data_IF_396953976052
#
_entry.id   IF_396953976052
#
_cell.length_a   1.000
_cell.length_b   1.000
_cell.length_c   1.000
_cell.angle_alpha   90.00
_cell.angle_beta   90.00
_cell.angle_gamma   90.00
#
_symmetry.space_group_name_H-M   'P 1'
#
loop_
_entity.id
_entity.type
_entity.pdbx_description
1 polymer ?
#
# COMPACT_ATOMS: atom_id res chain seq x y z
N UNK A 1 5.35 -9.57 25.15
CA UNK A 1 5.75 -8.76 23.77
C UNK A 1 7.11 -8.59 23.21
N UNK A 2 8.10 -9.24 22.50
CA UNK A 2 9.06 -9.45 22.16
C UNK A 2 9.47 -8.50 20.96
N UNK A 3 9.61 -7.84 21.16
CA UNK A 3 10.13 -6.54 19.96
C UNK A 3 11.52 -6.94 19.78
N UNK A 4 11.91 -7.55 18.55
CA UNK A 4 13.68 -7.36 17.98
C UNK A 4 13.70 -6.38 17.22
N UNK A 5 14.70 -5.75 17.30
CA UNK A 5 14.62 -4.31 17.15
C UNK A 5 16.31 -5.13 16.21
N UNK A 6 16.52 -4.43 14.74
CA UNK A 6 17.44 -4.36 14.14
C UNK A 6 17.95 -2.99 13.30
N UNK A 7 18.61 -2.40 13.44
CA UNK A 7 19.57 -1.18 13.06
C UNK A 7 19.73 -1.69 10.97
N UNK A 8 19.14 -0.62 10.45
CA UNK A 8 19.67 -1.00 8.76
C UNK A 8 20.34 -0.12 8.01
N UNK A 9 21.54 -0.88 7.49
CA UNK A 9 22.11 -0.04 6.38
C UNK A 9 21.52 -0.06 5.13
N UNK A 10 21.32 1.09 4.30
CA UNK A 10 21.04 1.20 2.91
C UNK A 10 21.30 0.24 1.82
N UNK A 11 20.85 -0.70 1.45
CA UNK A 11 21.23 -1.34 0.06
C UNK A 11 21.07 -0.39 -1.05
N UNK A 12 22.27 -0.73 -1.46
CA UNK A 12 22.75 -0.17 -2.86
C UNK A 12 22.99 -1.17 -4.07
N UNK A 13 22.04 -1.48 -4.84
CA UNK A 13 22.26 -3.00 -5.71
C UNK A 13 23.21 -2.60 -6.59
N UNK A 14 23.83 -3.73 -7.17
CA UNK A 14 25.13 -3.91 -7.70
C UNK A 14 25.16 -3.54 -8.72
N UNK A 15 26.24 -2.21 -9.22
CA UNK A 15 27.10 -2.05 -10.36
C UNK A 15 27.62 -3.25 -11.30
N UNK A 16 27.25 -3.73 -12.32
CA UNK A 16 27.59 -4.54 -13.24
C UNK A 16 28.64 -3.73 -13.71
N UNK A 17 30.14 -4.78 -13.79
CA UNK A 17 31.55 -3.89 -14.54
C UNK A 17 30.93 -4.80 -15.56
N UNK A 18 31.11 -3.29 -16.90
CA UNK A 18 31.75 -3.81 -18.48
C UNK A 18 32.98 -4.56 -18.27
N UNK A 19 32.39 -5.53 -19.71
CA UNK A 19 34.00 -6.47 -19.99
C UNK A 19 33.63 -6.25 -21.34
N UNK A 20 34.51 -5.47 -21.75
CA UNK A 20 34.96 -5.29 -23.13
C UNK A 20 35.70 -6.86 -23.73
N UNK A 21 35.57 -7.58 -25.35
CA UNK A 21 35.93 -8.84 -25.64
C UNK A 21 37.81 -8.22 -26.12
N UNK A 22 38.30 -9.48 -25.90
CA UNK A 22 39.80 -9.43 -26.81
C UNK A 22 39.95 -11.09 -26.67
N UNK A 23 40.43 -11.67 -27.90
CA UNK A 23 40.87 -12.91 -28.77
C UNK A 23 41.75 -13.68 -28.40
N UNK A 24 41.86 -15.02 -28.60
CA UNK A 24 42.68 -16.27 -29.33
C UNK A 24 43.49 -16.87 -28.37
N UNK A 25 43.82 -18.39 -28.45
CA UNK A 25 44.63 -19.04 -29.04
C UNK A 25 45.43 -19.95 -27.83
N UNK A 26 45.22 -21.13 -27.66
CA UNK A 26 46.28 -22.01 -27.89
C UNK A 26 46.84 -22.94 -26.60
N UNK A 27 46.55 -24.29 -26.90
CA UNK A 27 47.59 -25.31 -26.76
C UNK A 27 46.94 -25.82 -25.17
N UNK A 28 47.08 -27.78 -25.08
CA UNK A 28 46.81 -28.30 -24.58
C UNK A 28 47.65 -28.79 -23.29
N UNK A 29 47.15 -28.95 -21.85
CA UNK A 29 47.34 -30.07 -20.98
C UNK A 29 47.85 -30.04 -19.63
N UNK A 30 46.57 -30.81 -18.89
CA UNK A 30 47.01 -31.33 -17.25
C UNK A 30 46.46 -30.71 -16.49
N UNK A 31 45.31 -31.16 -15.96
CA UNK A 31 44.68 -31.39 -14.64
C UNK A 31 45.42 -30.93 -13.47
N UNK A 32 44.58 -29.90 -12.89
CA UNK A 32 43.89 -29.30 -11.57
C UNK A 32 42.63 -29.66 -11.32
N UNK A 33 41.83 -30.77 -10.59
CA UNK A 33 40.81 -30.10 -10.19
C UNK A 33 40.25 -28.83 -8.68
N UNK A 34 40.58 -27.76 -9.77
CA UNK A 34 40.20 -26.56 -8.83
C UNK A 34 38.98 -26.53 -8.45
N UNK A 35 38.60 -27.16 -7.04
CA UNK A 35 37.06 -27.45 -6.27
C UNK A 35 36.62 -26.01 -6.41
N UNK A 36 36.33 -24.83 -7.28
CA UNK A 36 35.36 -24.42 -6.90
C UNK A 36 34.76 -24.33 -5.83
N UNK A 37 34.37 -23.72 -4.46
CA UNK A 37 34.08 -23.42 -3.36
C UNK A 37 33.05 -22.54 -4.10
N UNK A 38 31.67 -22.76 -4.56
CA UNK A 38 30.71 -22.06 -4.76
C UNK A 38 30.07 -21.31 -3.62
N UNK A 39 30.80 -20.32 -3.02
CA UNK A 39 30.38 -19.45 -1.90
C UNK A 39 29.02 -19.16 -2.65
N UNK A 40 28.42 -19.78 -1.21
CA UNK A 40 26.98 -19.54 -1.33
C UNK A 40 26.78 -18.18 -1.55
N UNK A 41 26.17 -17.72 -2.57
CA UNK A 41 25.43 -16.22 -2.22
C UNK A 41 24.14 -16.14 -1.50
N UNK A 42 24.18 -15.75 -0.54
CA UNK A 42 23.79 -15.47 0.62
C UNK A 42 23.18 -14.31 0.13
N UNK A 43 21.60 -14.33 -0.11
CA UNK A 43 21.01 -13.60 -0.45
C UNK A 43 20.70 -12.83 0.55
N UNK A 44 21.20 -12.08 0.75
CA UNK A 44 20.87 -10.79 2.16
C UNK A 44 19.61 -10.57 1.99
N UNK A 45 18.84 -11.60 3.09
CA UNK A 45 17.01 -11.11 3.37
C UNK A 45 17.02 -9.74 4.00
N UNK A 46 16.80 -9.25 3.05
CA UNK A 46 16.02 -8.05 3.78
C UNK A 46 15.05 -7.69 4.65
N UNK A 47 15.57 -7.57 5.96
CA UNK A 47 14.60 -7.70 6.93
C UNK A 47 14.00 -6.88 6.78
N UNK A 48 12.41 -6.91 6.96
CA UNK A 48 11.15 -6.23 7.04
C UNK A 48 11.39 -4.89 8.16
N UNK A 49 11.51 -3.87 7.39
CA UNK A 49 11.14 -2.43 8.44
C UNK A 49 10.40 -2.66 9.82
N UNK A 50 8.98 -3.42 9.31
CA UNK A 50 8.35 -3.67 10.61
C UNK A 50 7.38 -5.17 10.38
N UNK A 51 7.04 -5.62 11.62
CA UNK A 51 5.62 -6.37 11.10
C UNK A 51 4.73 -6.51 12.32
N UNK A 52 3.55 -6.96 11.90
CA UNK A 52 2.64 -6.59 12.84
C UNK A 52 1.76 -7.86 12.39
N UNK A 53 1.20 -8.86 13.44
CA UNK A 53 0.61 -10.19 13.09
C UNK A 53 -0.03 -10.08 13.75
N UNK A 54 -1.73 -10.63 13.34
CA UNK A 54 -2.79 -11.28 14.36
C UNK A 54 -3.26 -12.62 13.88
N UNK A 55 -2.64 -13.43 14.55
CA UNK A 55 -2.61 -14.82 14.49
C UNK A 55 -4.07 -15.26 15.15
N UNK A 56 -4.46 -16.20 14.30
CA UNK A 56 -4.38 -16.66 13.15
C UNK A 56 -4.89 -16.01 12.18
N UNK A 57 -5.66 -14.56 12.03
CA UNK A 57 -6.63 -13.98 11.06
C UNK A 57 -5.57 -13.47 9.98
N UNK A 58 -4.24 -12.38 10.33
CA UNK A 58 -4.08 -11.64 9.55
C UNK A 58 -2.36 -11.35 9.66
N UNK A 59 -1.45 -10.73 8.50
CA UNK A 59 -0.38 -10.36 8.78
C UNK A 59 -0.16 -9.05 8.36
N UNK A 60 0.74 -8.17 8.88
CA UNK A 60 1.44 -6.88 7.78
C UNK A 60 2.36 -7.15 7.78
N UNK A 61 3.09 -7.28 6.69
CA UNK A 61 5.11 -6.81 6.96
C UNK A 61 5.29 -5.51 5.62
N UNK A 62 5.89 -4.79 6.59
CA UNK A 62 6.57 -3.31 6.24
C UNK A 62 7.52 -4.06 5.32
N UNK A 63 7.88 -3.70 4.35
CA UNK A 63 9.46 -3.25 3.72
C UNK A 63 9.04 -1.97 3.39
N UNK A 64 10.60 -1.61 2.40
CA UNK A 64 10.73 0.01 2.20
C UNK A 64 9.69 0.67 1.23
N UNK A 65 9.09 -0.06 0.75
CA UNK A 65 8.12 0.60 -0.24
C UNK A 65 6.55 -0.06 -0.48
N UNK A 66 6.51 -1.69 0.53
CA UNK A 66 5.51 -2.13 0.05
C UNK A 66 5.02 -2.89 1.22
N UNK A 67 3.46 -2.50 1.67
CA UNK A 67 3.15 -3.47 2.93
C UNK A 67 2.54 -4.35 1.73
N UNK A 68 2.52 -5.78 2.57
CA UNK A 68 2.41 -7.34 2.56
C UNK A 68 1.21 -7.58 3.19
N UNK A 69 0.31 -7.72 2.67
CA UNK A 69 -1.08 -8.09 4.05
C UNK A 69 -1.22 -8.94 3.36
N UNK A 70 -0.70 -10.54 4.14
CA UNK A 70 -1.11 -11.62 4.23
C UNK A 70 -2.46 -12.23 5.26
N UNK A 71 -3.31 -13.50 4.56
CA UNK A 71 -4.02 -13.68 5.34
C UNK A 71 -4.45 -15.12 5.03
N UNK A 72 -4.85 -16.35 5.37
CA UNK A 72 -4.54 -17.79 5.01
C UNK A 72 -5.64 -18.06 3.73
N UNK A 73 -6.60 -17.13 2.78
CA UNK A 73 -7.13 -17.06 2.06
C UNK A 73 -6.88 -16.24 0.83
N UNK A 74 -5.96 -15.62 1.49
CA UNK A 74 -5.60 -14.33 -0.20
C UNK A 74 -4.99 -13.40 0.32
N UNK A 75 -4.22 -12.69 -0.21
CA UNK A 75 -2.98 -11.69 0.24
C UNK A 75 -3.78 -9.98 -1.00
N UNK A 76 -2.80 -8.87 -0.30
CA UNK A 76 -3.01 -7.97 -0.70
C UNK A 76 -1.36 -7.33 -0.98
N UNK A 77 -1.49 -6.30 -1.42
CA UNK A 77 0.11 -5.55 -1.80
C UNK A 77 -0.40 -3.91 -1.95
N UNK A 78 0.22 -3.15 -0.61
CA UNK A 78 0.10 -2.35 -0.89
C UNK A 78 1.29 -0.98 -1.14
N UNK A 79 1.39 -0.28 -2.47
CA UNK A 79 2.54 0.72 -2.43
C UNK A 79 2.40 1.44 -1.22
N UNK A 80 3.29 1.93 -0.08
CA UNK A 80 2.77 2.84 0.36
C UNK A 80 3.75 4.05 0.56
N UNK A 81 3.29 5.33 1.46
CA UNK A 81 4.73 6.45 1.64
C UNK A 81 4.73 6.92 -0.09
N UNK A 82 4.14 6.65 -0.59
CA UNK A 82 4.53 7.87 -2.01
C UNK A 82 5.00 9.02 -2.23
N UNK A 83 4.32 9.66 -1.24
CA UNK A 83 5.00 11.00 -1.09
C UNK A 83 5.91 11.69 -0.43
N UNK A 84 7.00 10.41 0.83
CA UNK A 84 7.59 10.59 1.42
C UNK A 84 9.05 10.93 0.94
N UNK A 85 9.43 12.04 0.92
CA UNK A 85 10.78 12.46 0.76
C UNK A 85 11.85 10.68 -0.32
N UNK A 86 12.84 10.99 -1.38
CA UNK A 86 13.38 9.70 -1.17
C UNK A 86 14.46 9.47 0.09
N UNK A 87 14.65 8.06 0.40
CA UNK A 87 15.76 7.48 1.54
C UNK A 87 14.98 8.80 2.78
N UNK A 88 14.03 8.96 2.52
CA UNK A 88 13.25 8.83 4.34
C UNK A 88 13.40 7.84 5.37
N UNK A 89 13.78 8.20 6.00
CA UNK A 89 14.06 6.68 7.21
C UNK A 89 13.08 7.41 8.50
N UNK A 90 12.38 6.03 8.84
CA UNK A 90 11.44 6.12 9.75
C UNK A 90 12.04 5.68 11.10
N UNK A 91 11.75 6.29 12.10
CA UNK A 91 11.87 5.62 13.72
C UNK A 91 11.11 5.44 14.68
N UNK A 92 11.08 4.30 15.01
CA UNK A 92 9.73 3.84 16.23
C UNK A 92 9.13 4.93 17.09
N UNK A 93 7.68 5.11 17.07
CA UNK A 93 7.44 6.27 17.80
C UNK A 93 6.87 5.72 19.51
N UNK A 94 6.43 4.47 18.99
CA UNK A 94 5.82 3.39 20.58
C UNK A 94 4.34 3.99 20.40
N UNK A 95 3.71 3.68 19.09
CA UNK A 95 2.23 4.32 19.04
C UNK A 95 1.55 2.92 18.87
N UNK A 96 0.22 2.70 19.09
CA UNK A 96 -0.24 1.25 17.75
C UNK A 96 0.49 0.05 18.31
N UNK A 97 0.06 -0.96 17.66
CA UNK A 97 0.87 -2.10 17.49
C UNK A 97 2.65 -2.22 16.68
N UNK A 98 2.25 -0.33 16.13
CA UNK A 98 3.67 -0.47 14.96
C UNK A 98 3.29 0.95 14.83
N UNK A 99 4.49 1.51 14.92
CA UNK A 99 4.71 3.11 14.32
C UNK A 99 5.93 3.99 13.98
N UNK A 100 5.98 4.01 12.60
CA UNK A 100 7.17 5.07 12.31
C UNK A 100 6.76 6.31 12.01
N UNK A 101 8.00 7.05 12.26
CA UNK A 101 7.99 8.44 12.16
C UNK A 101 9.21 8.69 11.63
N UNK A 102 8.47 9.39 10.52
CA UNK A 102 9.81 10.37 9.06
C UNK A 102 9.71 11.99 9.58
N UNK A 103 9.33 12.43 10.47
CA UNK A 103 9.73 13.76 11.12
C UNK A 103 8.66 14.57 9.94
N UNK A 104 8.00 14.43 9.16
CA UNK A 104 7.13 15.18 7.76
C UNK A 104 6.17 14.43 7.90
N UNK A 105 6.17 13.00 8.25
CA UNK A 105 4.88 12.52 8.53
C UNK A 105 5.15 11.37 9.32
N UNK A 106 3.83 10.77 9.94
CA UNK A 106 4.16 9.31 10.91
C UNK A 106 2.79 8.26 10.42
N UNK A 107 3.20 7.04 10.33
CA UNK A 107 2.33 5.96 10.26
C UNK A 107 2.11 4.95 11.32
N UNK A 108 1.01 4.45 12.26
CA UNK A 108 0.37 4.18 12.85
C UNK A 108 -0.05 2.66 12.73
N UNK A 109 0.76 1.78 12.56
CA UNK A 109 -0.17 0.54 12.38
C UNK A 109 -1.12 -0.40 13.76
N UNK A 110 -2.49 -0.02 13.68
CA UNK A 110 -3.02 -1.01 14.84
C UNK A 110 -3.87 -2.07 14.24
N UNK A 111 -4.09 -3.01 15.22
CA UNK A 111 -4.71 -4.72 14.53
C UNK A 111 -6.38 -4.03 16.03
N UNK A 112 -7.23 -4.47 14.46
CA UNK A 112 -8.62 -4.27 15.06
C UNK A 112 -9.40 -5.88 14.97
N UNK A 113 -8.92 -6.73 15.18
CA UNK A 113 -9.80 -7.79 15.22
C UNK A 113 -9.04 -8.49 14.06
N UNK A 114 -10.15 -8.90 12.82
CA UNK A 114 -9.67 -8.82 11.49
C UNK A 114 -9.25 -8.51 10.27
N UNK A 115 -9.03 -6.95 11.06
CA UNK A 115 -8.69 -5.46 10.34
C UNK A 115 -6.78 -5.35 10.55
N UNK A 116 -6.59 -4.66 9.95
CA UNK A 116 -5.03 -3.89 10.40
C UNK A 116 -5.71 -1.71 9.58
N UNK A 117 -5.88 -1.52 10.88
CA UNK A 117 -6.09 0.30 10.67
C UNK A 117 -4.55 0.92 10.14
N UNK A 118 -4.43 1.70 8.90
CA UNK A 118 -3.36 2.27 8.59
C UNK A 118 -3.45 3.69 8.77
N UNK A 119 -2.89 4.23 9.87
CA UNK A 119 -3.00 5.60 10.16
C UNK A 119 -2.11 6.40 9.94
N UNK A 120 -2.15 7.01 8.78
CA UNK A 120 -0.98 8.24 8.33
C UNK A 120 -1.71 9.45 8.73
N UNK A 121 -0.50 10.21 9.51
CA UNK A 121 -0.71 12.00 10.02
C UNK A 121 0.48 12.71 9.50
N UNK A 122 0.26 13.85 8.77
CA UNK A 122 1.26 14.67 8.45
C UNK A 122 0.76 16.18 9.27
N UNK A 123 2.14 16.27 9.69
CA UNK A 123 1.86 18.15 10.13
C UNK A 123 1.23 18.76 9.31
N UNK A 124 0.81 20.19 9.20
CA UNK A 124 0.76 21.51 7.94
C UNK A 124 2.29 21.35 7.85
N UNK A 125 3.31 22.06 8.94
CA UNK A 125 4.60 22.66 8.52
C UNK A 125 5.54 21.67 8.04
N UNK A 126 5.22 20.49 8.35
CA UNK A 126 5.59 18.82 8.29
C UNK A 126 6.27 18.76 6.55
N UNK A 127 5.86 19.95 5.61
CA UNK A 127 6.02 20.32 3.95
C UNK A 127 4.88 19.42 2.81
N UNK A 128 3.97 18.30 3.82
CA UNK A 128 3.98 17.32 3.31
C UNK A 128 2.39 18.14 2.32
N UNK A 129 2.15 18.30 1.10
CA UNK A 129 0.92 18.48 0.70
C UNK A 129 -0.37 17.15 0.39
N UNK A 130 0.76 16.31 0.63
CA UNK A 130 -0.29 15.01 0.07
C UNK A 130 0.24 13.83 1.24
N UNK A 131 -0.66 12.76 1.21
CA UNK A 131 -0.50 11.34 1.82
C UNK A 131 -0.96 10.29 0.64
N UNK A 132 -0.30 9.53 0.25
CA UNK A 132 -0.61 8.64 -0.46
C UNK A 132 -0.21 7.35 -0.67
N UNK A 133 -1.06 6.50 -0.30
CA UNK A 133 -1.04 5.06 -0.75
C UNK A 133 -1.54 4.05 -1.98
N UNK A 134 -0.88 3.10 -2.76
CA UNK A 134 -1.55 2.35 -3.64
C UNK A 134 -2.10 0.81 -3.61
N UNK A 135 -3.26 0.76 -3.86
CA UNK A 135 -3.10 -1.01 -3.52
C UNK A 135 -3.12 -1.55 -4.91
N UNK A 136 -2.44 -2.35 -4.89
CA UNK A 136 -2.32 -3.10 -6.06
C UNK A 136 -4.01 -4.22 -6.75
N UNK A 137 -4.52 -4.07 -7.78
CA UNK A 137 -5.60 -4.61 -7.79
C UNK A 137 -5.67 -6.20 -8.40
N UNK A 138 -5.06 -6.78 -7.59
CA UNK A 138 -5.06 -8.24 -7.82
C UNK A 138 -6.41 -9.49 -7.55
N UNK A 139 -6.95 -9.87 -8.61
CA UNK A 139 -7.79 -10.47 -8.56
C UNK A 139 -9.80 -9.29 -9.24
N UNK A 140 -10.29 -9.53 -8.96
CA UNK A 140 -11.63 -8.72 -9.00
C UNK A 140 -12.00 -7.80 -8.20
N UNK A 141 -12.28 -6.79 -8.16
CA UNK A 141 -12.63 -6.03 -7.13
C UNK A 141 -14.12 -5.29 -7.44
N UNK A 142 -14.52 -4.67 -6.61
CA UNK A 142 -15.65 -4.08 -6.24
C UNK A 142 -15.99 -2.87 -5.07
N UNK A 143 -16.94 -2.55 -5.08
CA UNK A 143 -17.10 -1.50 -4.25
C UNK A 143 -16.80 -0.17 -4.62
N UNK A 144 -17.00 0.98 -4.06
CA UNK A 144 -15.75 2.48 -4.51
C UNK A 144 -17.38 3.48 -4.87
N UNK A 145 -18.33 2.97 -3.81
CA UNK A 145 -19.93 4.15 -4.00
C UNK A 145 -20.69 3.67 -5.13
N UNK A 146 -21.94 4.14 -5.37
CA UNK A 146 -22.84 4.54 -6.39
C UNK A 146 -22.36 5.38 -7.66
N UNK A 147 -22.16 5.36 -8.52
CA UNK A 147 -21.72 5.97 -9.48
C UNK A 147 -22.88 6.02 -11.08
N UNK A 148 -22.93 6.88 -11.35
CA UNK A 148 -23.79 7.12 -12.79
C UNK A 148 -23.79 6.06 -13.51
N UNK A 149 -22.46 5.68 -14.00
CA UNK A 149 -21.75 4.29 -14.88
C UNK A 149 -20.64 3.63 -13.48
N UNK A 150 -21.54 2.43 -13.19
CA UNK A 150 -20.81 1.26 -12.20
C UNK A 150 -20.25 0.13 -12.72
N UNK A 151 -19.31 0.57 -13.44
CA UNK A 151 -18.73 0.05 -14.36
C UNK A 151 -17.42 -1.61 -13.33
N UNK A 152 -18.24 -2.82 -13.20
CA UNK A 152 -17.45 -3.74 -12.53
C UNK A 152 -17.48 -4.63 -13.71
N UNK A 153 -16.11 -5.25 -13.35
CA UNK A 153 -14.91 -5.34 -11.79
C UNK A 153 -14.16 -4.16 -12.43
N UNK A 154 -13.88 -3.37 -11.10
CA UNK A 154 -13.46 -1.79 -11.25
C UNK A 154 -11.84 -2.08 -11.64
N UNK A 155 -11.47 -3.24 -12.12
CA UNK A 155 -9.99 -3.53 -12.59
C UNK A 155 -9.48 -3.22 -14.12
N UNK A 156 -11.06 -3.06 -14.40
CA UNK A 156 -11.32 -2.85 -15.94
C UNK A 156 -11.96 -1.94 -17.31
N UNK A 157 -11.57 -0.76 -15.27
CA UNK A 157 -11.58 0.84 -15.91
C UNK A 157 -11.40 1.99 -15.12
N UNK A 158 -9.85 1.82 -15.69
CA UNK A 158 -9.18 3.03 -15.35
C UNK A 158 -9.85 4.42 -15.17
N UNK A 159 -9.64 5.02 -14.03
CA UNK A 159 -10.36 6.15 -13.41
C UNK A 159 -9.19 7.51 -13.06
N UNK A 160 -9.33 8.63 -13.98
CA UNK A 160 -8.45 9.24 -13.52
C UNK A 160 -8.83 10.09 -11.75
N UNK A 161 -7.83 10.24 -11.25
CA UNK A 161 -8.39 11.07 -9.76
C UNK A 161 -9.21 11.86 -9.93
N UNK A 162 -10.28 11.92 -8.53
CA UNK A 162 -11.70 12.77 -8.50
C UNK A 162 -11.68 12.41 -7.12
N UNK A 163 -12.30 13.79 -6.54
CA UNK A 163 -12.69 13.95 -4.79
C UNK A 163 -13.89 13.02 -4.59
N UNK A 164 -13.64 11.95 -3.44
CA UNK A 164 -14.53 10.89 -3.30
C UNK A 164 -15.32 11.41 -2.41
N UNK A 165 -16.38 12.36 -2.64
CA UNK A 165 -17.51 13.25 -2.51
C UNK A 165 -18.77 13.04 -2.70
N UNK A 166 -19.99 13.27 -2.23
CA UNK A 166 -21.18 12.66 -3.06
C UNK A 166 -21.74 14.05 -4.12
N UNK A 167 -21.99 13.87 -4.92
CA UNK A 167 -22.29 14.55 -6.10
C UNK A 167 -23.53 14.64 -6.05
N UNK A 168 -24.37 15.01 -7.09
CA UNK A 168 -25.45 14.77 -8.47
C UNK A 168 -24.79 14.93 -9.26
N UNK A 169 -24.42 12.79 -9.47
CA UNK A 169 -23.22 12.51 -11.09
C UNK A 169 -24.31 12.45 -12.17
N UNK A 170 -25.78 12.70 -11.88
CA UNK A 170 -26.32 13.15 -13.00
C UNK A 170 -26.37 14.30 -13.57
N UNK A 171 -25.77 15.41 -13.02
CA UNK A 171 -25.46 16.83 -13.55
C UNK A 171 -24.17 17.70 -13.42
N UNK A 172 -23.53 16.70 -12.00
CA UNK A 172 -21.99 16.80 -12.09
C UNK A 172 -21.40 15.72 -12.57
N UNK A 173 -20.75 16.09 -14.10
CA UNK A 173 -19.72 14.70 -14.83
C UNK A 173 -18.42 14.72 -13.95
N UNK A 174 -18.01 15.79 -13.14
CA UNK A 174 -16.52 16.16 -12.92
C UNK A 174 -16.64 15.59 -11.38
N UNK A 175 -17.62 15.44 -11.01
CA UNK A 175 -17.56 14.02 -9.55
C UNK A 175 -18.74 13.06 -9.95
N UNK A 176 -17.85 12.05 -9.60
CA UNK A 176 -18.82 10.69 -10.58
C UNK A 176 -19.07 10.19 -9.18
N UNK A 177 -19.08 10.50 -8.15
CA UNK A 177 -19.77 9.79 -7.00
C UNK A 177 -21.53 10.57 -6.77
N UNK A 178 -22.33 9.35 -6.52
CA UNK A 178 -23.90 9.91 -6.19
C UNK A 178 -23.94 10.07 -5.01
N UNK A 179 -25.13 9.86 -4.32
CA UNK A 179 -25.50 10.19 -2.64
C UNK A 179 -24.96 8.60 -1.38
N UNK A 180 -25.03 7.87 -1.96
CA UNK A 180 -23.96 6.71 -1.24
C UNK A 180 -22.24 7.02 -1.93
N UNK A 181 -21.67 7.14 -0.88
CA UNK A 181 -20.22 6.64 -1.22
C UNK A 181 -19.54 6.89 -0.14
N UNK A 182 -20.06 4.77 0.52
CA UNK A 182 -19.19 4.04 0.91
C UNK A 182 -17.30 3.96 0.21
N UNK A 183 -16.36 4.35 1.11
CA UNK A 183 -15.15 3.94 0.72
C UNK A 183 -14.66 3.11 1.28
N UNK A 184 -15.15 2.23 0.43
CA UNK A 184 -15.25 0.70 0.64
C UNK A 184 -14.85 -0.18 -0.49
N UNK A 185 -13.85 -0.80 -0.63
CA UNK A 185 -13.35 -1.97 -2.00
C UNK A 185 -13.02 -3.36 -1.11
N UNK A 186 -13.37 -4.18 -2.13
CA UNK A 186 -13.51 -5.36 -1.88
C UNK A 186 -12.99 -6.55 -2.70
N UNK A 187 -12.14 -7.46 -2.86
CA UNK A 187 -11.19 -7.88 -3.61
C UNK A 187 -12.19 -9.37 -3.84
N UNK A 188 -12.37 -10.27 -4.77
CA UNK A 188 -12.86 -11.67 -4.83
C UNK A 188 -11.61 -12.69 -4.25
N UNK A 189 -10.33 -11.76 -3.86
CA UNK A 189 -9.50 -13.10 -2.90
C UNK A 189 -9.90 -12.68 -1.35
N UNK A 190 -11.25 -12.07 -1.03
CA UNK A 190 -11.00 -11.98 0.48
C UNK A 190 -10.52 -11.02 1.36
N UNK A 191 -9.79 -10.03 0.35
CA UNK A 191 -9.51 -8.95 1.30
C UNK A 191 -10.34 -7.97 1.02
N UNK A 192 -10.28 -6.69 1.85
CA UNK A 192 -11.08 -5.62 1.26
C UNK A 192 -10.42 -4.25 2.30
N UNK A 193 -10.52 -3.00 1.40
CA UNK A 193 -10.06 -1.77 1.90
C UNK A 193 -11.02 -1.10 2.21
N UNK A 194 -11.37 -0.22 3.35
CA UNK A 194 -11.97 0.59 3.92
C UNK A 194 -11.33 1.91 4.45
N UNK A 195 -11.61 2.86 3.78
CA UNK A 195 -11.10 4.57 4.25
C UNK A 195 -11.96 5.15 5.20
N UNK A 196 -11.68 5.67 6.04
CA UNK A 196 -12.35 6.18 7.41
C UNK A 196 -12.81 7.79 6.92
N UNK A 197 -13.71 7.62 7.15
CA UNK A 197 -14.69 9.38 6.83
C UNK A 197 -14.03 10.25 6.94
N UNK A 198 -13.59 11.03 7.56
CA UNK A 198 -12.33 11.87 8.03
C UNK A 198 -11.55 11.90 6.89
N UNK A 199 -11.34 11.32 6.41
CA UNK A 199 -10.07 11.04 5.15
C UNK A 199 -10.39 12.28 4.09
N UNK A 200 -9.70 13.26 3.87
CA UNK A 200 -10.25 14.08 2.78
C UNK A 200 -9.41 13.34 1.28
N UNK A 201 -10.22 12.46 1.06
CA UNK A 201 -9.92 11.38 0.57
C UNK A 201 -10.02 11.84 -1.29
N UNK A 202 -9.21 11.58 -2.17
CA UNK A 202 -9.17 12.10 -4.04
C UNK A 202 -8.61 10.38 -3.81
N UNK A 203 -9.27 10.15 -5.04
CA UNK A 203 -9.48 8.40 -5.32
C UNK A 203 -8.83 7.98 -7.12
N UNK A 204 -7.56 7.64 -7.19
CA UNK A 204 -7.68 7.21 -8.61
C UNK A 204 -7.31 5.45 -8.95
N UNK A 205 -7.70 5.33 -10.09
CA UNK A 205 -7.73 3.85 -10.57
C UNK A 205 -6.80 3.63 -11.91
N UNK A 206 -5.36 3.88 -11.47
CA UNK A 206 -4.87 4.14 -13.00
C UNK A 206 -4.47 2.94 -13.84
N UNK A 207 -4.92 3.42 -15.04
CA UNK A 207 -3.60 2.13 -16.27
C UNK A 207 -2.18 2.76 -15.78
N UNK A 208 -1.11 1.77 -15.60
CA UNK A 208 0.22 2.47 -14.98
C UNK A 208 1.07 1.32 -16.35
N UNK A 209 0.61 0.39 -17.01
CA UNK A 209 1.35 -0.25 -17.77
C UNK A 209 0.87 -0.07 -19.11
N UNK A 210 -0.62 0.74 -19.35
CA UNK A 210 -1.11 1.46 -20.69
C UNK A 210 -2.23 0.06 -21.47
N UNK A 211 -2.39 -0.81 -20.97
CA UNK A 211 -2.99 -2.35 -21.37
C UNK A 211 -4.76 -1.57 -20.79
N UNK A 212 -4.91 -0.84 -20.90
CA UNK A 212 -6.57 -0.03 -20.76
C UNK A 212 -7.12 -0.75 -19.44
N UNK A 213 -6.44 -1.40 -18.77
CA UNK A 213 -7.04 -2.43 -17.57
C UNK A 213 -6.07 -1.23 -16.18
N UNK A 214 -7.25 -1.27 -15.16
CA UNK A 214 -6.22 -0.85 -14.55
C UNK A 214 -5.32 -1.42 -12.97
N UNK A 215 -4.27 -0.83 -12.35
CA UNK A 215 -3.17 -1.66 -12.16
C UNK A 215 -3.07 -1.55 -10.46
N UNK A 216 -3.68 -0.49 -10.03
CA UNK A 216 -4.03 0.10 -8.63
C UNK A 216 -5.26 0.84 -8.21
N UNK A 217 -5.38 1.04 -6.92
CA UNK A 217 -6.78 1.98 -6.70
C UNK A 217 -5.41 2.79 -5.70
N UNK A 218 -5.19 4.09 -5.29
CA UNK A 218 -4.58 4.83 -5.22
C UNK A 218 -5.35 5.72 -4.33
N UNK A 219 -5.49 6.09 -2.96
CA UNK A 219 -6.07 6.75 -2.10
C UNK A 219 -5.05 8.25 -1.63
N UNK A 220 -5.37 8.81 -2.42
CA UNK A 220 -4.79 10.10 -2.08
C UNK A 220 -5.57 11.30 -0.97
N UNK A 221 -5.08 11.44 0.33
CA UNK A 221 -5.61 12.62 1.23
C UNK A 221 -4.87 14.23 0.79
N UNK A 222 -5.77 14.89 1.15
CA UNK A 222 -5.17 16.60 0.54
C UNK A 222 -6.20 17.50 0.77
N UNK A 223 -5.84 18.64 1.55
CA UNK A 223 -6.41 20.01 1.89
C UNK A 223 -6.72 20.42 0.72
N UNK A 224 -7.56 20.23 -0.41
CA UNK A 224 -7.64 20.80 -1.39
C UNK A 224 -9.69 20.61 -1.90
N UNK A 225 -9.98 21.57 -2.58
CA UNK A 225 -11.79 21.72 -2.79
C UNK A 225 -11.49 20.57 -3.31
N UNK A 226 -12.58 19.88 -2.68
CA UNK A 226 -14.06 20.19 -1.77
C UNK A 226 -13.13 20.21 -0.57
N UNK A 227 -12.90 19.79 -0.25
CA UNK A 227 -11.70 19.39 1.35
C UNK A 227 -11.19 20.53 1.70
N UNK A 228 -11.77 21.29 2.55
CA UNK A 228 -11.41 22.10 3.66
C UNK A 228 -10.74 21.86 5.10
N UNK A 229 -9.01 22.24 5.17
CA UNK A 229 -8.92 22.24 6.33
C UNK A 229 -8.72 22.95 7.35
N UNK A 230 -9.30 22.89 8.84
CA UNK A 230 -9.51 23.52 10.13
C UNK A 230 -8.18 24.11 10.06
N UNK A 231 -7.88 25.64 10.28
CA UNK A 231 -6.82 26.39 10.08
C UNK A 231 -5.77 25.59 11.38
N UNK A 232 -4.33 24.99 10.96
CA UNK A 232 -3.34 24.46 11.50
C UNK A 232 -3.88 22.83 11.31
N UNK A 233 -4.78 22.25 11.42
CA UNK A 233 -5.51 20.92 11.78
C UNK A 233 -3.83 20.47 10.51
N UNK A 234 -3.99 18.85 10.94
CA UNK A 234 -2.88 17.90 10.18
C UNK A 234 -3.48 17.15 8.63
N UNK A 235 -3.14 16.69 7.95
CA UNK A 235 -3.60 16.33 7.19
C UNK A 235 -3.60 14.73 7.15
N UNK A 236 -4.66 13.91 7.33
CA UNK A 236 -4.74 12.67 8.23
C UNK A 236 -5.21 11.48 7.00
N UNK A 237 -4.17 10.27 6.51
CA UNK A 237 -5.02 9.24 5.20
C UNK A 237 -5.63 7.96 6.12
N UNK A 238 -6.31 7.91 7.02
CA UNK A 238 -6.58 6.48 7.24
C UNK A 238 -7.57 5.28 7.00
N UNK A 239 -6.99 4.43 6.43
CA UNK A 239 -7.44 3.23 5.92
C UNK A 239 -7.63 1.75 6.81
N UNK A 240 -8.22 0.87 6.67
CA UNK A 240 -8.09 -0.19 6.95
C UNK A 240 -7.88 -1.62 6.07
N UNK A 241 -6.96 -2.29 6.17
CA UNK A 241 -6.66 -3.91 5.52
C UNK A 241 -7.66 -4.75 6.42
N UNK A 242 -8.67 -5.45 5.61
CA UNK A 242 -9.26 -6.60 6.40
C UNK A 242 -9.20 -7.86 5.47
N UNK A 243 -9.20 -8.85 6.56
CA UNK A 243 -9.21 -10.40 5.32
C UNK A 243 -10.35 -11.02 6.41
N UNK A 244 -10.96 -11.91 5.25
CA UNK A 244 -11.80 -13.23 6.03
C UNK A 244 -11.49 -14.29 5.10
N UNK A 245 -12.42 -15.38 5.64
CA UNK A 245 -12.18 -16.71 4.37
C UNK A 245 -13.18 -16.42 2.85
N UNK A 246 -13.88 -15.27 3.22
CA UNK A 246 -14.82 -15.21 1.81
C UNK A 246 -15.56 -13.87 2.12
N UNK A 247 -15.79 -13.33 1.04
CA UNK A 247 -16.21 -11.90 0.59
C UNK A 247 -17.49 -11.82 1.62
N UNK A 248 -18.16 -12.29 1.72
CA UNK A 248 -19.21 -12.03 2.09
C UNK A 248 -19.08 -11.56 3.95
N UNK A 249 -18.05 -12.34 4.70
CA UNK A 249 -17.83 -12.48 5.93
C UNK A 249 -16.92 -11.51 5.96
N UNK A 250 -16.35 -10.93 5.40
CA UNK A 250 -15.38 -9.51 5.24
C UNK A 250 -16.18 -8.30 5.02
N UNK A 251 -17.43 -8.33 4.43
CA UNK A 251 -18.85 -7.33 4.49
C UNK A 251 -18.89 -7.34 5.87
N UNK A 252 -19.38 -8.45 6.51
CA UNK A 252 -20.05 -8.35 7.95
C UNK A 252 -18.33 -7.91 8.89
N UNK A 253 -17.64 -8.03 8.51
CA UNK A 253 -16.65 -7.50 9.67
C UNK A 253 -16.64 -6.15 9.75
N UNK A 254 -16.35 -5.20 8.38
CA UNK A 254 -16.37 -3.94 8.69
C UNK A 254 -17.64 -3.32 8.41
N UNK A 255 -18.65 -3.95 8.36
CA UNK A 255 -20.27 -3.40 9.26
C UNK A 255 -20.48 -4.36 9.76
N UNK A 256 -20.36 -4.08 11.39
CA UNK A 256 -20.83 -5.03 12.25
C UNK A 256 -22.22 -4.40 12.75
N UNK A 257 -23.42 -5.17 12.28
CA UNK A 257 -24.67 -4.95 12.35
C UNK A 257 -25.06 -5.11 13.97
N UNK A 258 -24.83 -3.61 14.59
CA UNK A 258 -25.43 -3.69 15.81
C UNK A 258 -26.30 -4.07 16.38
N UNK A 259 -25.92 -4.99 17.14
CA UNK A 259 -26.77 -5.65 17.96
C UNK A 259 -27.74 -4.75 19.25
#
# INVERSE_FOLDING_TARGET
MYVQQGAYNTCTGPRFPLLSPTAQSGAMARWMMVAVLATAVTSERCEPLLRVTNAPHNSLVMDAHTLHFTHPKGEAHVRWGLTLPEGAEGSPCGEGDSCLDFGVAKVVVTTEDHCQKVAWTSARNGGLGELRDCVLLEGHWYGGGQQATQPWPLEKHPRKETAFVTSDMLQDRVHLYGGVSEAYWVSSQGVAVRVEEQTPLFLEVPDTDGDFTADELCLSARHESPFAAAPGGPLILTYFLCSADDVRKVCCIIYPSGN
#
